data_IF_336137541009
#
_entry.id   IF_336137541009
#
_cell.length_a   1.000
_cell.length_b   1.000
_cell.length_c   1.000
_cell.angle_alpha   90.00
_cell.angle_beta   90.00
_cell.angle_gamma   90.00
#
_symmetry.space_group_name_H-M   'P 1'
#
loop_
_entity.id
_entity.type
_entity.pdbx_description
1 polymer ?
#
# COMPACT_ATOMS: atom_id res chain seq x y z
N UNK A 1 14.94 40.36 -7.70
CA UNK A 1 14.86 39.34 -7.48
C UNK A 1 14.07 38.23 -6.79
N UNK A 2 13.61 37.68 -7.74
CA UNK A 2 12.76 36.53 -6.80
C UNK A 2 13.03 34.93 -7.09
N UNK A 3 13.69 34.49 -5.77
CA UNK A 3 13.32 33.45 -6.12
C UNK A 3 12.52 32.22 -6.09
N UNK A 4 12.59 31.25 -6.95
CA UNK A 4 11.00 30.12 -7.19
C UNK A 4 12.13 29.08 -6.63
N UNK A 5 11.76 28.86 -5.33
CA UNK A 5 11.77 28.02 -4.13
C UNK A 5 10.55 26.46 -4.46
N UNK A 6 10.98 25.44 -4.25
CA UNK A 6 9.80 24.20 -4.26
C UNK A 6 8.87 24.33 -3.10
N UNK A 7 7.61 24.02 -3.51
CA UNK A 7 6.23 23.82 -2.78
C UNK A 7 7.22 22.76 -2.30
N UNK A 8 7.50 22.60 -0.82
CA UNK A 8 7.47 21.19 -0.26
C UNK A 8 6.58 20.18 -0.56
N UNK A 9 7.00 18.91 -1.57
CA UNK A 9 6.45 18.05 -1.93
C UNK A 9 5.16 17.12 -1.00
N UNK A 10 3.94 17.67 -1.52
CA UNK A 10 2.72 16.71 -1.00
C UNK A 10 2.47 15.81 -1.26
N UNK A 11 2.64 15.14 -0.52
CA UNK A 11 1.66 13.54 -0.60
C UNK A 11 0.87 13.21 -1.03
N UNK A 12 0.88 13.08 -2.79
CA UNK A 12 -0.22 12.47 -3.47
C UNK A 12 -0.65 10.79 -3.13
N UNK A 13 -2.03 10.61 -3.26
CA UNK A 13 -2.77 9.30 -2.95
C UNK A 13 -2.69 8.99 -4.49
N UNK A 14 -1.75 7.36 -4.20
CA UNK A 14 -1.66 6.59 -5.58
C UNK A 14 -2.74 5.93 -6.25
N UNK A 15 -3.77 5.50 -5.09
CA UNK A 15 -4.63 4.28 -5.16
C UNK A 15 -5.22 4.01 -3.93
N UNK A 16 -6.46 3.14 -4.73
CA UNK A 16 -7.15 2.47 -2.91
C UNK A 16 -6.85 0.91 -2.81
N UNK A 17 -6.56 0.45 -2.46
CA UNK A 17 -6.49 -1.27 -2.23
C UNK A 17 -7.53 -1.19 -1.11
N UNK A 18 -8.96 -2.33 -1.24
CA UNK A 18 -9.56 -2.27 -0.68
C UNK A 18 -9.57 -3.67 -0.24
N UNK A 19 -10.14 -4.85 0.73
CA UNK A 19 -10.55 -6.00 0.47
C UNK A 19 -11.97 -6.32 1.70
N UNK A 20 -12.85 -6.43 1.02
CA UNK A 20 -14.48 -6.95 1.59
C UNK A 20 -14.54 -8.09 1.97
N UNK A 21 -13.19 -8.86 2.38
CA UNK A 21 -13.41 -9.97 3.33
C UNK A 21 -13.40 -11.31 2.47
N UNK A 22 -13.36 -11.15 1.06
CA UNK A 22 -12.97 -12.59 -0.25
C UNK A 22 -12.42 -11.78 -1.07
N UNK A 23 -12.75 -10.50 -1.57
CA UNK A 23 -11.24 -9.75 -3.11
C UNK A 23 -10.77 -8.95 -2.18
N UNK A 24 -9.46 -9.12 -3.03
CA UNK A 24 -8.84 -7.60 -2.59
C UNK A 24 -9.01 -6.76 -4.14
N UNK A 25 -9.28 -5.65 -3.86
CA UNK A 25 -9.26 -4.36 -5.07
C UNK A 25 -8.72 -3.53 -5.06
N UNK A 26 -7.98 -4.00 -6.27
CA UNK A 26 -7.04 -2.36 -6.47
C UNK A 26 -7.76 -1.53 -7.53
N UNK A 27 -6.99 0.40 -7.11
CA UNK A 27 -7.91 1.12 -8.30
C UNK A 27 -7.01 2.40 -7.82
N UNK A 28 -6.57 2.89 -9.35
CA UNK A 28 -5.75 3.93 -8.80
C UNK A 28 -6.89 5.30 -8.64
N UNK A 29 -6.02 6.64 -7.56
CA UNK A 29 -7.05 7.72 -7.37
C UNK A 29 -7.30 8.57 -8.44
N UNK A 30 -8.19 9.16 -8.86
CA UNK A 30 -8.50 9.93 -9.77
C UNK A 30 -7.52 11.47 -10.02
N UNK A 31 -7.22 11.64 -8.73
CA UNK A 31 -5.79 12.68 -9.23
C UNK A 31 -4.34 12.14 -10.03
N UNK A 32 -4.52 11.31 -9.54
CA UNK A 32 -3.05 10.47 -9.83
C UNK A 32 -3.22 9.67 -11.23
N UNK A 33 -3.83 9.64 -11.79
CA UNK A 33 -4.51 9.16 -12.98
C UNK A 33 -4.23 10.19 -14.23
N UNK A 34 -4.80 11.46 -13.40
CA UNK A 34 -4.71 12.81 -14.50
C UNK A 34 -2.95 13.22 -14.26
N UNK A 35 -2.50 12.43 -13.46
CA UNK A 35 -0.93 13.31 -13.72
C UNK A 35 -0.01 12.43 -15.02
N UNK A 36 0.45 13.08 -15.94
CA UNK A 36 1.33 12.66 -16.88
C UNK A 36 2.51 12.84 -16.05
N UNK A 37 3.08 12.88 -15.18
CA UNK A 37 4.41 12.98 -15.13
C UNK A 37 4.63 11.89 -13.77
N UNK A 38 3.89 11.47 -13.74
CA UNK A 38 3.53 9.97 -12.88
C UNK A 38 3.19 8.67 -13.17
N UNK A 39 4.23 8.12 -13.08
CA UNK A 39 4.61 6.81 -13.40
C UNK A 39 3.28 5.22 -12.81
N UNK A 40 2.81 4.12 -14.14
CA UNK A 40 1.84 3.27 -12.86
C UNK A 40 3.05 2.85 -12.27
N UNK A 41 2.06 2.45 -11.34
CA UNK A 41 3.07 1.28 -10.16
C UNK A 41 3.47 -0.20 -11.04
N UNK A 42 4.39 -0.90 -10.90
CA UNK A 42 4.88 -2.08 -11.50
C UNK A 42 3.78 -3.30 -11.39
N UNK A 43 3.52 -4.03 -12.40
CA UNK A 43 2.44 -5.30 -11.99
C UNK A 43 0.72 -4.53 -12.30
N UNK A 44 0.43 -3.17 -12.18
CA UNK A 44 -0.66 -2.33 -12.16
C UNK A 44 -0.29 -1.11 -13.38
N UNK A 45 -0.26 -1.62 -14.71
CA UNK A 45 -0.05 -0.32 -15.77
C UNK A 45 -0.94 0.22 -16.60
N UNK A 46 -2.28 0.01 -15.86
CA UNK A 46 -3.35 -0.08 -16.59
C UNK A 46 -4.27 0.90 -15.66
N UNK A 47 -3.92 2.22 -15.70
CA UNK A 47 -4.52 3.44 -14.64
C UNK A 47 -5.82 3.66 -14.64
N UNK A 48 -7.01 3.20 -15.42
CA UNK A 48 -8.61 2.91 -15.12
C UNK A 48 -8.92 1.72 -15.27
N UNK A 49 -8.03 0.72 -14.90
CA UNK A 49 -8.15 -1.09 -14.28
C UNK A 49 -8.92 -0.81 -13.07
N UNK A 50 -9.96 -1.58 -12.90
CA UNK A 50 -10.37 -2.13 -12.04
C UNK A 50 -9.44 -3.28 -11.89
N UNK A 51 -8.18 -3.35 -10.71
CA UNK A 51 -7.59 -5.14 -10.32
C UNK A 51 -8.42 -5.87 -9.61
N UNK A 52 -9.14 -6.97 -9.60
CA UNK A 52 -9.43 -7.60 -8.58
C UNK A 52 -8.97 -9.15 -8.02
N UNK A 53 -8.46 -9.35 -7.07
CA UNK A 53 -7.60 -11.34 -7.31
C UNK A 53 -8.69 -11.05 -5.78
N UNK A 54 -8.51 -13.08 -5.56
CA UNK A 54 -9.12 -13.38 -4.37
C UNK A 54 -7.82 -13.73 -3.33
N UNK A 55 -6.49 -13.35 -3.86
CA UNK A 55 -5.18 -13.12 -3.16
C UNK A 55 -4.71 -11.95 -3.21
N UNK A 56 -3.92 -11.91 -2.08
CA UNK A 56 -3.52 -10.21 -2.15
C UNK A 56 -2.22 -10.18 -2.87
N UNK A 57 -2.16 -9.10 -3.88
CA UNK A 57 -1.37 -9.33 -5.03
C UNK A 57 0.24 -8.56 -4.65
N UNK A 58 0.94 -9.50 -5.34
CA UNK A 58 2.46 -9.51 -4.87
C UNK A 58 3.31 -8.27 -4.28
N UNK A 59 2.77 -7.30 -5.15
CA UNK A 59 3.00 -5.66 -4.66
C UNK A 59 3.12 -5.34 -3.86
N UNK A 60 1.85 -5.77 -2.95
CA UNK A 60 1.44 -5.13 -1.65
C UNK A 60 1.92 -6.23 -0.61
N UNK A 61 1.97 -7.67 -0.94
CA UNK A 61 2.26 -9.05 0.09
C UNK A 61 3.68 -8.87 0.35
N UNK A 62 4.56 -7.96 -0.34
CA UNK A 62 5.88 -8.21 -0.04
C UNK A 62 6.25 -6.88 1.29
N UNK A 63 5.03 -6.73 2.04
CA UNK A 63 5.40 -5.74 2.79
C UNK A 63 4.82 -6.09 4.28
N UNK A 64 4.26 -7.06 4.31
CA UNK A 64 3.69 -8.48 5.17
C UNK A 64 4.81 -9.63 5.47
N UNK A 65 6.03 -9.12 6.81
CA UNK A 65 6.64 -9.87 7.36
C UNK A 65 6.30 -11.03 7.12
N UNK A 66 7.40 -12.30 7.68
CA UNK A 66 6.97 -13.76 7.48
C UNK A 66 6.76 -13.50 9.76
N UNK A 67 5.04 -14.38 9.28
CA UNK A 67 4.78 -14.30 11.22
C UNK A 67 5.26 -15.50 11.36
N UNK A 68 6.45 -15.93 11.48
CA UNK A 68 6.80 -16.80 12.29
C UNK A 68 7.99 -16.52 13.19
N UNK A 69 8.06 -15.14 12.51
CA UNK A 69 9.79 -14.23 13.13
C UNK A 69 8.55 -13.80 14.73
N UNK A 70 10.01 -13.92 15.83
CA UNK A 70 9.28 -13.44 17.36
C UNK A 70 9.46 -11.88 17.37
N UNK A 71 9.86 -11.05 16.65
CA UNK A 71 9.47 -9.95 16.18
C UNK A 71 8.17 -9.38 16.11
N UNK A 72 7.85 -10.21 15.07
CA UNK A 72 6.52 -10.08 14.63
C UNK A 72 4.97 -10.68 15.15
N UNK A 73 5.88 -11.80 16.01
CA UNK A 73 4.50 -12.20 17.22
C UNK A 73 4.50 -11.56 18.35
N UNK A 74 5.43 -11.06 18.49
CA UNK A 74 5.53 -10.07 19.68
C UNK A 74 4.60 -9.09 19.50
N UNK A 75 4.58 -8.38 18.68
CA UNK A 75 3.84 -7.23 17.84
C UNK A 75 2.48 -7.66 17.78
N UNK A 76 2.15 -8.52 17.59
CA UNK A 76 0.98 -9.40 17.41
C UNK A 76 -0.06 -9.40 18.71
N UNK A 77 0.88 -9.88 19.71
CA UNK A 77 0.19 -10.28 20.97
C UNK A 77 0.59 -8.95 21.69
N UNK A 78 1.20 -7.94 21.36
CA UNK A 78 0.77 -6.55 22.06
C UNK A 78 -0.17 -5.89 21.94
N UNK A 79 -0.76 -6.24 20.27
CA UNK A 79 -1.78 -5.63 19.48
C UNK A 79 -3.05 -6.47 20.24
N UNK A 80 -2.98 -7.59 20.68
CA UNK A 80 -4.28 -8.37 20.88
C UNK A 80 -4.61 -8.75 19.35
N UNK A 81 -4.20 -9.46 18.67
CA UNK A 81 -4.35 -9.72 17.10
C UNK A 81 -4.46 -11.10 17.47
N UNK A 82 -5.41 -12.13 17.49
CA UNK A 82 -5.73 -13.37 17.40
C UNK A 82 -5.79 -14.01 15.85
N UNK A 83 -5.11 -14.67 14.94
CA UNK A 83 -4.89 -14.87 14.04
C UNK A 83 -5.30 -14.49 12.97
N UNK A 84 -4.00 -13.37 12.73
CA UNK A 84 -4.05 -12.45 11.88
C UNK A 84 -4.46 -12.53 10.54
N UNK A 85 -5.65 -11.94 9.62
CA UNK A 85 -6.02 -12.30 8.46
C UNK A 85 -4.57 -11.19 7.40
N UNK A 86 -4.22 -11.65 6.55
CA UNK A 86 -3.83 -10.49 5.48
C UNK A 86 -3.60 -9.29 5.52
N UNK A 87 -4.92 -8.57 5.78
CA UNK A 87 -5.48 -6.89 6.07
C UNK A 87 -5.05 -6.80 7.44
N UNK A 88 -5.06 -7.42 8.23
CA UNK A 88 -4.52 -7.24 9.67
C UNK A 88 -2.44 -6.63 9.41
N UNK A 89 -2.67 -7.98 8.77
CA UNK A 89 -0.86 -7.52 8.86
C UNK A 89 -0.80 -6.66 7.82
N UNK A 90 -1.13 -6.08 7.02
CA UNK A 90 -0.53 -4.86 6.51
C UNK A 90 -1.20 -3.78 6.98
N UNK A 91 -2.14 -3.85 7.72
CA UNK A 91 -2.34 -2.73 8.93
C UNK A 91 -1.27 -2.52 9.86
N UNK A 92 -1.01 -3.47 10.23
CA UNK A 92 0.40 -3.45 11.55
C UNK A 92 1.47 -3.02 10.85
N UNK A 93 2.22 -3.70 9.78
CA UNK A 93 3.19 -3.78 9.23
C UNK A 93 3.89 -3.16 7.64
N UNK A 94 2.44 -3.23 7.47
CA UNK A 94 2.66 -3.12 5.56
C UNK A 94 2.84 -1.19 5.23
N UNK A 95 2.91 -0.71 5.73
CA UNK A 95 3.29 0.73 5.86
C UNK A 95 4.55 0.95 5.14
N UNK A 96 5.38 0.79 5.24
CA UNK A 96 7.14 0.92 4.36
C UNK A 96 7.31 -0.61 4.35
N UNK A 97 8.40 -0.23 3.18
CA UNK A 97 8.91 -1.82 2.81
C UNK A 97 10.25 -0.90 2.16
N UNK A 98 11.33 -1.40 2.10
CA UNK A 98 13.07 -1.32 1.54
C UNK A 98 12.52 -1.78 -0.13
N UNK A 99 12.41 -2.67 -0.27
CA UNK A 99 11.60 -3.04 -1.49
C UNK A 99 11.03 -2.12 -2.36
N UNK A 100 10.18 -0.93 -1.85
CA UNK A 100 9.14 -0.02 -2.19
C UNK A 100 9.15 0.96 -1.91
N UNK A 101 10.45 2.02 -1.78
CA UNK A 101 10.58 2.81 -0.43
C UNK A 101 9.88 4.54 -0.71
N UNK A 102 9.22 4.37 -2.22
CA UNK A 102 8.69 5.41 -2.50
C UNK A 102 7.14 5.24 -2.26
N UNK A 103 6.86 4.45 -1.86
CA UNK A 103 4.93 3.98 -1.50
C UNK A 103 5.18 3.91 -0.20
N UNK A 104 4.03 4.67 0.29
CA UNK A 104 3.51 4.03 1.63
C UNK A 104 2.02 3.43 1.55
N UNK A 105 1.36 2.75 2.49
CA UNK A 105 0.29 1.82 3.06
C UNK A 105 -0.27 3.18 4.27
N UNK A 106 -1.10 3.54 3.86
CA UNK A 106 -1.74 4.17 4.67
C UNK A 106 -3.39 4.07 5.08
N UNK A 107 -3.81 3.48 6.51
CA UNK A 107 -4.89 3.02 6.55
C UNK A 107 -6.04 4.33 6.26
N UNK A 108 -6.77 4.50 5.62
CA UNK A 108 -7.71 5.21 5.08
C UNK A 108 -8.74 5.90 6.37
#
# INVERSE_FOLDING_TARGET
MLLYVPQKERHITVGHLEFDGKTWTFRYDDEYKRRSDLRPIEGFDELEKVYNSSVLFPFFAVRIPDPGRDDVKRRLEEDRVSHPEPADLLRIFGRRVVSSPAFELVPA
#
